data_IF_805366304304
#
_entry.id   IF_805366304304
#
_cell.length_a   1.000
_cell.length_b   1.000
_cell.length_c   1.000
_cell.angle_alpha   90.00
_cell.angle_beta   90.00
_cell.angle_gamma   90.00
#
_symmetry.space_group_name_H-M   'P 1'
#
loop_
_entity.id
_entity.type
_entity.pdbx_description
1 polymer ?
#
# COMPACT_ATOMS: atom_id res chain seq x y z
N UNK A 1 -0.04 7.64 -39.32
CA UNK A 1 -1.19 8.43 -38.08
C UNK A 1 -0.79 8.41 -36.67
N UNK A 2 -0.27 9.18 -36.47
CA UNK A 2 0.11 9.66 -34.88
C UNK A 2 -1.42 9.39 -33.70
N UNK A 3 -1.06 8.39 -33.05
CA UNK A 3 -2.04 7.25 -32.10
C UNK A 3 -2.73 8.69 -31.55
N UNK A 4 -3.69 8.55 -30.84
CA UNK A 4 -4.29 9.94 -30.45
C UNK A 4 -3.81 9.42 -28.99
N UNK A 5 -3.60 10.26 -27.90
CA UNK A 5 -3.00 10.56 -26.71
C UNK A 5 -4.57 10.01 -26.03
N UNK A 6 -3.79 8.88 -25.20
CA UNK A 6 -4.87 8.01 -24.47
C UNK A 6 -4.84 8.00 -23.08
N UNK A 7 -6.02 8.17 -22.22
CA UNK A 7 -6.15 8.84 -21.04
C UNK A 7 -6.98 7.22 -19.86
N UNK A 8 -6.60 6.76 -18.71
CA UNK A 8 -7.01 6.20 -17.96
C UNK A 8 -7.97 6.24 -17.17
N UNK A 9 -9.17 5.60 -16.88
CA UNK A 9 -9.76 5.71 -15.78
C UNK A 9 -10.17 4.18 -15.38
N UNK A 10 -9.66 4.22 -14.04
CA UNK A 10 -9.87 2.49 -13.57
C UNK A 10 -11.12 2.22 -12.20
N UNK A 11 -11.92 3.37 -11.96
CA UNK A 11 -12.88 3.40 -11.58
C UNK A 11 -14.04 4.01 -12.01
N UNK A 12 -15.35 3.80 -11.79
CA UNK A 12 -16.44 4.27 -12.33
C UNK A 12 -16.61 5.20 -11.73
N UNK A 13 -16.57 5.74 -10.33
CA UNK A 13 -16.87 6.27 -9.46
C UNK A 13 -15.43 8.07 -9.64
N UNK A 14 -14.37 7.52 -10.10
CA UNK A 14 -13.65 8.46 -10.71
C UNK A 14 -14.09 9.98 -11.86
N UNK A 15 -13.87 10.97 -10.89
CA UNK A 15 -14.35 12.10 -11.55
C UNK A 15 -12.91 13.23 -12.18
N UNK A 16 -11.89 12.30 -12.53
CA UNK A 16 -10.98 12.91 -13.40
C UNK A 16 -10.12 11.71 -13.79
N UNK A 17 -9.43 11.70 -14.96
CA UNK A 17 -8.41 10.67 -16.17
C UNK A 17 -7.35 11.32 -15.57
N UNK A 18 -6.39 10.22 -15.95
CA UNK A 18 -5.08 10.29 -15.95
C UNK A 18 -4.47 10.11 -17.45
N UNK A 19 -3.78 11.46 -17.78
CA UNK A 19 -3.35 11.47 -18.88
C UNK A 19 -2.34 10.40 -19.12
N UNK A 20 -2.34 9.76 -20.11
CA UNK A 20 -1.10 8.63 -20.99
C UNK A 20 -0.17 8.99 -21.68
N UNK A 21 -0.47 10.42 -22.07
CA UNK A 21 0.50 10.86 -23.00
C UNK A 21 0.13 12.56 -22.59
N UNK A 22 0.82 13.77 -23.90
CA UNK A 22 0.67 15.05 -23.14
C UNK A 22 -0.54 14.80 -24.44
N UNK A 23 -1.89 15.77 -23.64
CA UNK A 23 -3.21 16.19 -24.26
C UNK A 23 -2.93 17.62 -24.81
N UNK A 24 -3.15 18.15 -25.65
CA UNK A 24 -3.46 19.07 -26.60
C UNK A 24 -4.90 19.85 -26.47
N UNK A 25 -5.14 21.01 -26.18
CA UNK A 25 -6.15 21.98 -26.22
C UNK A 25 -6.88 21.33 -27.47
N UNK A 26 -8.40 21.42 -26.77
CA UNK A 26 -9.00 21.08 -28.08
C UNK A 26 -8.97 19.36 -28.97
N UNK A 27 -7.77 18.90 -28.49
CA UNK A 27 -7.80 17.66 -29.49
C UNK A 27 -8.61 16.07 -29.08
N UNK A 28 -9.01 15.75 -29.84
CA UNK A 28 -9.79 13.95 -29.26
C UNK A 28 -9.04 13.55 -28.58
N UNK A 29 -9.09 13.14 -27.35
CA UNK A 29 -8.29 11.88 -26.64
C UNK A 29 -9.13 10.65 -26.82
N UNK A 30 -8.22 9.83 -27.11
CA UNK A 30 -8.84 8.19 -27.11
C UNK A 30 -9.26 7.85 -25.40
N UNK A 31 -10.29 7.12 -25.15
CA UNK A 31 -10.93 7.05 -23.88
C UNK A 31 -11.77 7.70 -23.41
N UNK A 32 -11.62 8.79 -24.04
CA UNK A 32 -12.56 10.22 -22.86
C UNK A 32 -13.38 10.84 -24.06
N UNK A 33 -14.83 11.11 -24.23
CA UNK A 33 -15.52 12.20 -24.42
C UNK A 33 -15.54 13.72 -24.58
N UNK A 34 -14.88 14.12 -23.43
CA UNK A 34 -14.14 15.20 -23.19
C UNK A 34 -12.55 15.59 -24.19
N UNK A 35 -12.93 16.95 -24.09
CA UNK A 35 -12.09 17.56 -24.75
C UNK A 35 -11.11 18.22 -23.47
N UNK A 36 -9.69 18.47 -23.62
CA UNK A 36 -8.86 19.06 -22.49
C UNK A 36 -9.12 20.78 -22.77
N UNK A 37 -9.21 21.26 -21.78
CA UNK A 37 -9.19 23.22 -21.95
C UNK A 37 -8.40 23.37 -22.55
N UNK A 38 -6.78 22.95 -21.44
CA UNK A 38 -5.85 23.70 -21.72
C UNK A 38 -4.91 22.30 -21.78
N UNK A 39 -3.84 22.67 -22.04
CA UNK A 39 -2.65 21.45 -22.40
C UNK A 39 -2.29 20.75 -21.18
N UNK A 40 -2.42 19.35 -21.50
CA UNK A 40 -2.38 18.60 -20.02
C UNK A 40 -1.00 17.68 -20.54
N UNK A 41 -0.20 17.91 -19.85
CA UNK A 41 1.33 16.87 -19.37
C UNK A 41 0.81 15.65 -18.97
N UNK A 42 1.55 14.51 -19.51
CA UNK A 42 1.47 13.38 -19.10
C UNK A 42 1.80 12.80 -17.72
N UNK A 43 1.10 12.07 -17.51
CA UNK A 43 0.58 11.21 -16.07
C UNK A 43 0.32 12.62 -15.22
N UNK A 44 -0.17 13.83 -15.60
CA UNK A 44 -1.32 14.88 -15.05
C UNK A 44 -2.79 14.11 -15.28
N UNK A 45 -3.65 15.06 -14.25
CA UNK A 45 -5.14 14.74 -14.56
C UNK A 45 -6.31 15.49 -15.48
N UNK A 46 -6.95 14.70 -16.21
CA UNK A 46 -8.27 15.90 -16.63
C UNK A 46 -9.67 15.56 -15.77
N UNK A 47 -10.26 16.37 -15.49
CA UNK A 47 -11.34 16.51 -14.89
C UNK A 47 -12.67 16.09 -16.22
N UNK A 48 -13.03 15.00 -15.80
CA UNK A 48 -14.01 14.04 -16.43
C UNK A 48 -15.80 14.43 -16.35
N UNK A 49 -15.95 15.46 -14.82
CA UNK A 49 -17.36 15.23 -14.71
C UNK A 49 -17.22 16.94 -13.50
N UNK A 50 -17.68 17.82 -13.76
CA UNK A 50 -18.16 18.61 -13.13
C UNK A 50 -17.57 18.51 -11.63
N UNK A 51 -16.59 19.13 -10.97
CA UNK A 51 -16.46 19.30 -9.31
C UNK A 51 -16.61 20.45 -9.32
N UNK A 52 -17.63 21.02 -7.79
CA UNK A 52 -18.00 21.85 -7.66
C UNK A 52 -16.35 22.29 -6.35
N UNK A 53 -16.40 23.67 -5.93
CA UNK A 53 -15.61 23.79 -4.85
C UNK A 53 -15.89 23.53 -3.30
N UNK A 54 -14.61 22.49 -2.46
CA UNK A 54 -14.97 21.36 -1.72
C UNK A 54 -15.66 20.31 -1.68
N UNK A 55 -16.01 19.82 -3.24
CA UNK A 55 -16.36 18.03 -3.39
C UNK A 55 -14.72 17.86 -3.33
N UNK A 56 -15.13 16.24 -3.06
CA UNK A 56 -14.22 15.60 -3.12
C UNK A 56 -13.41 15.16 -4.53
N UNK A 57 -12.33 14.89 -4.92
CA UNK A 57 -11.70 14.37 -6.40
C UNK A 57 -11.39 13.01 -5.77
N UNK A 58 -11.95 12.23 -7.03
CA UNK A 58 -11.80 10.61 -7.46
C UNK A 58 -10.66 10.30 -8.30
N UNK A 59 -10.05 9.47 -7.99
CA UNK A 59 -8.79 8.75 -9.16
C UNK A 59 -8.58 7.25 -8.27
N UNK A 60 -9.05 6.71 -9.50
CA UNK A 60 -8.86 4.89 -8.92
C UNK A 60 -9.36 4.30 -7.77
N UNK A 61 -10.83 4.94 -7.81
CA UNK A 61 -11.90 4.76 -6.28
C UNK A 61 -11.20 5.33 -5.21
N UNK A 62 -10.04 6.36 -4.88
CA UNK A 62 -9.67 6.66 -3.96
C UNK A 62 -10.09 8.42 -3.90
N UNK A 63 -10.34 8.91 -2.92
CA UNK A 63 -10.18 10.54 -2.84
C UNK A 63 -9.09 10.87 -2.73
N UNK A 64 -8.13 12.07 -3.68
CA UNK A 64 -6.89 12.43 -3.81
C UNK A 64 -7.03 13.89 -3.15
N UNK A 65 -8.21 14.47 -2.81
CA UNK A 65 -7.82 15.52 -2.13
C UNK A 65 -9.49 16.30 -2.62
N UNK A 66 -9.51 17.59 -2.24
CA UNK A 66 -10.62 18.41 -2.61
C UNK A 66 -10.57 19.37 -3.50
N UNK A 67 -11.12 19.77 -3.85
CA UNK A 67 -11.75 21.03 -5.36
C UNK A 67 -11.28 22.27 -4.51
N UNK A 68 -10.62 23.01 -4.89
CA UNK A 68 -10.23 24.46 -3.85
C UNK A 68 -11.07 25.80 -4.76
N UNK A 69 -11.33 25.19 -5.85
CA UNK A 69 -12.66 26.24 -7.01
C UNK A 69 -13.21 25.22 -7.80
N UNK A 70 -14.20 25.43 -8.42
CA UNK A 70 -15.06 24.98 -9.38
C UNK A 70 -14.10 24.18 -10.59
N UNK A 71 -14.50 23.19 -11.12
CA UNK A 71 -13.47 22.65 -12.00
C UNK A 71 -14.52 21.76 -12.59
N UNK A 72 -14.43 22.61 -14.69
CA UNK A 72 -15.35 21.93 -15.43
C UNK A 72 -14.40 20.65 -15.77
N UNK A 73 -15.44 19.97 -16.71
CA UNK A 73 -14.63 19.23 -17.32
C UNK A 73 -13.65 19.34 -18.51
N UNK A 74 -12.90 18.50 -18.67
CA UNK A 74 -11.40 18.66 -19.96
C UNK A 74 -10.68 19.75 -19.02
N UNK A 75 -10.91 20.50 -17.77
CA UNK A 75 -9.75 21.80 -16.98
C UNK A 75 -8.73 20.21 -16.72
N UNK A 76 -7.49 20.55 -16.60
CA UNK A 76 -6.16 20.39 -15.63
C UNK A 76 -6.21 20.42 -14.24
N UNK A 77 -6.57 18.95 -13.75
CA UNK A 77 -6.19 19.10 -12.00
C UNK A 77 -5.12 18.86 -11.49
N UNK A 78 -4.41 19.98 -10.80
CA UNK A 78 -3.23 19.64 -9.61
C UNK A 78 -3.18 21.11 -8.63
N UNK A 79 -2.38 21.22 -8.44
CA UNK A 79 -2.16 22.02 -7.01
C UNK A 79 -2.55 23.23 -7.05
N UNK A 80 -2.88 23.67 -7.97
CA UNK A 80 -3.70 25.06 -8.08
C UNK A 80 -5.20 25.33 -8.34
N UNK A 81 -5.76 24.19 -8.06
CA UNK A 81 -7.63 23.61 -7.67
C UNK A 81 -7.24 22.41 -6.94
N UNK A 82 -6.57 21.50 -6.63
CA UNK A 82 -6.88 20.60 -6.14
C UNK A 82 -5.88 20.71 -4.55
N UNK A 83 -6.58 20.73 -3.44
CA UNK A 83 -5.89 20.89 -1.91
C UNK A 83 -5.73 19.17 -1.46
N UNK A 84 -4.99 18.50 -0.19
CA UNK A 84 -5.33 18.21 0.73
C UNK A 84 -6.23 18.35 1.15
N UNK A 85 -7.32 16.98 1.71
CA UNK A 85 -8.47 17.47 2.49
C UNK A 85 -8.17 16.53 3.66
N UNK A 86 -8.44 16.93 4.66
CA UNK A 86 -8.86 15.77 6.09
C UNK A 86 -9.99 15.21 5.96
N UNK A 87 -10.29 14.26 4.89
CA UNK A 87 -11.45 12.89 4.86
C UNK A 87 -10.89 12.08 5.94
N UNK A 88 -11.43 11.97 7.44
CA UNK A 88 -11.56 11.33 8.12
C UNK A 88 -12.21 9.97 7.60
N UNK A 89 -11.39 9.60 7.16
CA UNK A 89 -11.40 7.61 6.76
C UNK A 89 -12.10 7.13 7.57
N UNK A 90 -13.38 6.39 7.15
CA UNK A 90 -14.33 5.20 8.02
C UNK A 90 -13.98 3.98 8.26
N UNK A 91 -12.52 4.50 9.15
CA UNK A 91 -11.80 3.58 9.96
C UNK A 91 -12.25 2.52 10.71
N UNK A 92 -12.87 1.58 10.52
CA UNK A 92 -13.30 0.76 11.53
C UNK A 92 -12.25 -0.49 12.15
N UNK A 93 -11.27 -0.04 12.88
CA UNK A 93 -10.36 -0.91 13.35
C UNK A 93 -11.21 -2.19 14.14
N UNK A 94 -10.49 -3.59 13.73
CA UNK A 94 -10.93 -4.72 14.05
C UNK A 94 -12.83 -4.74 14.14
N UNK A 95 -12.63 -4.51 12.51
CA UNK A 95 -14.67 -4.66 12.74
C UNK A 95 -14.85 -6.36 12.67
N UNK A 96 -13.79 -7.08 12.13
CA UNK A 96 -14.07 -8.34 12.23
C UNK A 96 -13.20 -9.14 13.07
N UNK A 97 -12.31 -8.74 14.04
CA UNK A 97 -12.28 -9.56 15.22
C UNK A 97 -13.12 -10.18 15.46
N UNK A 98 -12.83 -11.62 15.86
CA UNK A 98 -13.33 -12.28 16.65
C UNK A 98 -12.72 -13.11 17.73
N UNK A 99 -12.87 -13.32 18.96
CA UNK A 99 -11.85 -13.82 20.02
C UNK A 99 -11.85 -15.06 19.44
N UNK A 100 -10.75 -15.87 19.77
CA UNK A 100 -9.93 -16.61 18.95
C UNK A 100 -10.70 -18.04 20.05
N UNK A 101 -11.21 -19.15 19.63
CA UNK A 101 -11.84 -20.26 20.14
C UNK A 101 -10.54 -20.91 20.37
N UNK A 102 -10.50 -21.00 22.04
CA UNK A 102 -9.55 -21.79 22.29
C UNK A 102 -9.52 -23.28 22.35
N UNK A 103 -8.54 -24.72 22.39
CA UNK A 103 -9.33 -25.90 22.91
C UNK A 103 -9.61 -25.81 23.89
N UNK A 104 -10.53 -26.70 24.20
CA UNK A 104 -10.78 -26.75 26.00
C UNK A 104 -9.38 -27.51 26.94
N UNK A 105 -9.00 -27.10 27.75
CA UNK A 105 -7.83 -27.35 28.75
C UNK A 105 -7.54 -29.40 28.68
N UNK A 106 -8.38 -29.66 28.91
CA UNK A 106 -8.45 -31.63 28.47
C UNK A 106 -8.01 -31.87 27.08
N UNK A 107 -8.27 -31.13 26.40
CA UNK A 107 -8.43 -31.30 24.89
C UNK A 107 -6.90 -30.77 24.06
N UNK A 108 -6.23 -29.97 25.19
CA UNK A 108 -5.16 -29.38 24.37
C UNK A 108 -3.90 -30.45 24.17
N UNK A 109 -3.63 -30.59 23.18
CA UNK A 109 -2.04 -31.05 22.80
C UNK A 109 -0.96 -30.63 23.30
N UNK A 110 -0.01 -31.50 24.63
CA UNK A 110 0.81 -30.98 25.29
C UNK A 110 2.07 -31.83 23.92
N UNK A 111 3.00 -31.02 24.64
CA UNK A 111 4.72 -31.02 24.35
C UNK A 111 5.64 -31.28 25.53
N UNK A 112 7.11 -31.90 25.25
CA UNK A 112 8.26 -31.47 25.89
C UNK A 112 8.45 -30.32 25.80
N UNK A 113 8.98 -29.34 26.43
CA UNK A 113 9.74 -27.88 26.17
C UNK A 113 10.54 -27.50 27.58
N UNK A 114 11.43 -26.48 26.81
CA UNK A 114 12.11 -26.09 27.40
C UNK A 114 11.64 -24.89 28.72
N UNK A 115 11.56 -24.62 30.63
CA UNK A 115 10.77 -23.81 30.98
C UNK A 115 11.94 -22.41 31.38
N UNK A 116 11.27 -21.58 30.81
CA UNK A 116 12.53 -20.42 30.86
C UNK A 116 12.27 -19.58 32.48
N UNK A 117 13.32 -18.71 33.05
CA UNK A 117 13.09 -18.16 34.20
C UNK A 117 11.94 -17.20 34.08
N UNK A 118 11.39 -16.29 33.03
CA UNK A 118 10.04 -15.90 32.54
C UNK A 118 8.80 -16.39 32.94
N UNK A 119 8.99 -17.82 33.10
CA UNK A 119 7.68 -18.29 32.81
C UNK A 119 7.74 -18.93 31.68
N UNK A 120 8.28 -18.67 30.36
CA UNK A 120 7.98 -19.24 29.48
C UNK A 120 8.39 -20.59 28.77
N UNK A 121 7.61 -20.95 28.09
CA UNK A 121 7.99 -22.40 27.46
C UNK A 121 8.37 -22.17 26.04
N UNK A 122 9.47 -22.76 25.77
CA UNK A 122 10.55 -22.82 24.56
C UNK A 122 10.37 -24.76 23.99
N UNK A 123 10.12 -24.94 22.81
CA UNK A 123 11.09 -26.49 22.46
C UNK A 123 12.24 -26.03 21.93
N UNK A 124 12.85 -24.40 21.47
CA UNK A 124 14.29 -24.98 20.79
C UNK A 124 14.50 -23.05 21.31
N UNK A 125 15.96 -23.06 20.46
CA UNK A 125 16.27 -21.65 20.61
C UNK A 125 16.67 -20.68 20.01
N UNK A 126 16.16 -20.08 18.91
CA UNK A 126 16.65 -19.27 18.13
C UNK A 126 16.87 -17.87 18.17
N UNK A 127 17.93 -17.07 17.54
CA UNK A 127 18.10 -15.68 17.38
C UNK A 127 16.85 -15.42 16.21
N UNK A 128 16.21 -14.45 16.40
CA UNK A 128 15.64 -14.09 15.07
C UNK A 128 15.87 -12.50 14.71
N UNK A 129 15.80 -12.39 13.60
CA UNK A 129 16.30 -11.02 12.76
C UNK A 129 15.02 -10.77 12.22
N UNK A 130 14.11 -9.38 13.03
CA UNK A 130 12.90 -9.08 12.38
C UNK A 130 13.05 -7.65 11.70
N UNK A 131 12.32 -7.71 10.73
CA UNK A 131 12.49 -6.48 10.07
C UNK A 131 10.95 -5.68 10.30
N UNK A 132 11.06 -4.36 9.81
CA UNK A 132 10.32 -2.90 10.30
C UNK A 132 9.41 -3.25 8.54
N UNK A 133 10.07 -3.56 7.83
CA UNK A 133 9.48 -3.14 6.57
C UNK A 133 10.38 -4.42 5.69
N UNK A 134 9.46 -4.22 4.03
CA UNK A 134 10.04 -5.43 3.18
C UNK A 134 11.36 -4.87 2.62
N UNK A 135 11.77 -3.58 2.63
CA UNK A 135 12.95 -3.53 2.00
C UNK A 135 14.07 -4.09 3.18
N UNK A 136 14.10 -4.38 3.65
CA UNK A 136 14.76 -4.97 4.77
C UNK A 136 14.99 -6.29 4.81
N UNK A 137 13.90 -7.20 3.95
CA UNK A 137 14.01 -8.73 3.96
C UNK A 137 15.05 -9.23 3.43
N UNK A 138 15.60 -8.78 2.57
CA UNK A 138 16.57 -9.61 1.83
C UNK A 138 17.96 -9.63 2.59
N UNK A 139 18.33 -8.76 3.30
CA UNK A 139 19.48 -8.20 3.91
C UNK A 139 19.19 -9.01 5.36
N UNK A 140 18.21 -9.02 5.97
CA UNK A 140 18.09 -10.29 7.26
C UNK A 140 17.86 -11.32 6.63
N UNK A 141 17.73 -11.93 5.62
CA UNK A 141 18.20 -13.71 5.22
C UNK A 141 19.40 -13.75 4.68
N UNK A 142 20.18 -12.61 4.13
CA UNK A 142 21.67 -12.60 3.72
C UNK A 142 22.18 -12.53 5.18
N UNK A 143 22.11 -12.04 6.70
CA UNK A 143 22.77 -12.67 7.72
C UNK A 143 22.45 -13.50 7.86
N UNK A 144 21.46 -14.06 8.11
CA UNK A 144 21.08 -15.41 8.69
C UNK A 144 21.91 -16.55 7.79
N UNK A 145 21.92 -16.62 6.53
CA UNK A 145 22.43 -17.53 5.58
C UNK A 145 23.89 -17.33 5.81
N UNK A 146 24.68 -16.18 6.06
CA UNK A 146 25.84 -15.91 6.27
C UNK A 146 26.48 -16.12 7.54
N UNK A 147 25.43 -15.89 9.00
CA UNK A 147 26.11 -16.44 9.92
C UNK A 147 25.86 -18.02 10.09
N UNK A 148 24.92 -19.17 9.79
CA UNK A 148 24.64 -20.13 9.20
C UNK A 148 26.13 -20.82 8.51
N UNK A 149 26.67 -20.01 7.47
CA UNK A 149 27.19 -20.52 6.24
C UNK A 149 29.08 -20.71 7.12
N UNK A 150 28.87 -19.01 7.91
CA UNK A 150 30.53 -19.01 8.57
C UNK A 150 30.50 -19.90 10.00
N UNK A 151 29.39 -21.04 10.04
CA UNK A 151 29.40 -21.49 11.48
C UNK A 151 29.51 -20.96 13.07
N UNK A 152 29.04 -19.52 12.62
CA UNK A 152 29.36 -18.98 13.93
C UNK A 152 28.43 -19.12 15.50
N UNK A 153 27.69 -20.27 14.69
CA UNK A 153 26.37 -20.33 16.20
C UNK A 153 26.78 -21.47 16.51
N UNK A 154 28.20 -22.57 16.16
CA UNK A 154 29.03 -24.01 17.24
C UNK A 154 29.56 -23.06 18.43
N UNK A 155 29.66 -21.95 18.50
CA UNK A 155 29.98 -21.67 19.94
C UNK A 155 29.38 -21.01 21.13
N UNK A 156 28.30 -21.02 20.48
CA UNK A 156 26.83 -20.77 21.40
C UNK A 156 26.07 -22.29 21.35
N UNK A 157 26.18 -23.26 22.27
CA UNK A 157 25.66 -24.45 22.22
C UNK A 157 24.63 -24.54 22.69
N UNK A 158 23.61 -23.01 22.88
CA UNK A 158 22.80 -23.17 23.49
C UNK A 158 21.69 -22.48 22.36
N UNK A 159 22.28 -21.79 21.51
CA UNK A 159 21.82 -21.77 20.24
C UNK A 159 21.06 -22.51 19.13
N UNK A 160 19.75 -22.53 19.28
CA UNK A 160 19.28 -23.65 18.01
C UNK A 160 19.54 -23.60 16.76
N UNK A 161 19.57 -22.25 16.80
CA UNK A 161 19.92 -21.65 14.92
C UNK A 161 19.58 -19.82 14.54
N UNK A 162 19.09 -19.54 13.84
CA UNK A 162 19.01 -18.08 13.48
C UNK A 162 17.77 -18.50 12.07
N UNK A 163 16.73 -17.10 12.29
CA UNK A 163 15.79 -16.82 12.15
C UNK A 163 15.39 -15.90 11.13
N UNK A 164 15.41 -15.64 9.87
CA UNK A 164 14.89 -14.47 9.48
C UNK A 164 13.41 -13.98 9.06
N UNK A 165 12.36 -12.97 10.39
CA UNK A 165 11.47 -12.92 10.04
C UNK A 165 10.71 -12.20 9.16
N UNK A 166 10.29 -11.88 8.07
CA UNK A 166 10.18 -11.30 7.36
C UNK A 166 8.78 -10.37 7.07
N UNK A 167 8.39 -9.62 5.95
CA UNK A 167 6.92 -9.50 5.84
C UNK A 167 7.26 -8.62 4.60
N UNK A 168 5.58 -8.70 3.54
CA UNK A 168 5.75 -8.11 2.51
C UNK A 168 5.23 -7.10 2.69
N UNK A 169 5.08 -6.39 3.90
CA UNK A 169 4.42 -4.70 3.87
C UNK A 169 5.20 -3.56 4.10
N UNK A 170 4.94 -2.56 3.35
CA UNK A 170 6.37 -1.66 4.12
C UNK A 170 5.67 -0.43 4.95
#
# INVERSE_FOLDING_TARGET
PMSKPQTFQLHADDNVVVAGGILEAGEAVEGSAIHPATRIPSGHKMAVKSIAAGQSVFKFGQIIGQATCDISPGEHVHEHNLAMSDHGGDYAYARDARETELVAEDQRATFQGYRRGDGKVGTRNYVGILTSVNCSATVASLIAREVEKRAVLDDFPNVDGIVALTHGTG
#
